data_IF_069922948226
#
_entry.id   IF_069922948226
#
_cell.length_a   1.000
_cell.length_b   1.000
_cell.length_c   1.000
_cell.angle_alpha   90.00
_cell.angle_beta   90.00
_cell.angle_gamma   90.00
#
_symmetry.space_group_name_H-M   'P 1'
#
loop_
_entity.id
_entity.type
_entity.pdbx_description
1 polymer ?
#
# COMPACT_ATOMS: atom_id res chain seq x y z
N UNK A 1 -9.10 14.79 0.72
CA UNK A 1 -9.77 13.60 0.43
C UNK A 1 -10.20 13.15 1.96
N UNK A 2 -11.99 12.80 2.35
CA UNK A 2 -11.64 12.32 3.44
C UNK A 2 -12.06 10.91 3.37
N UNK A 3 -10.98 10.00 4.10
CA UNK A 3 -11.26 8.66 4.89
C UNK A 3 -12.47 8.06 4.05
N UNK A 4 -13.81 8.68 4.34
CA UNK A 4 -15.07 8.24 4.48
C UNK A 4 -15.02 7.43 3.26
N UNK A 5 -15.18 7.96 1.82
CA UNK A 5 -14.93 7.30 0.98
C UNK A 5 -14.42 5.59 1.39
N UNK A 6 -13.61 5.26 1.63
CA UNK A 6 -12.90 3.86 1.88
C UNK A 6 -13.71 3.22 2.55
N UNK A 7 -13.71 4.49 4.16
CA UNK A 7 -14.79 3.38 4.71
C UNK A 7 -16.24 2.84 3.86
N UNK A 8 -16.95 3.18 3.07
CA UNK A 8 -18.08 3.67 2.91
C UNK A 8 -18.28 2.05 1.84
N UNK A 9 -17.31 2.11 1.24
CA UNK A 9 -16.77 0.48 0.46
C UNK A 9 -16.37 -0.64 0.64
N UNK A 10 -15.62 -0.66 2.03
CA UNK A 10 -14.93 -1.44 2.84
C UNK A 10 -16.13 -2.07 3.30
N UNK A 11 -16.14 -3.80 3.21
CA UNK A 11 -16.49 -4.71 4.35
C UNK A 11 -15.49 -6.08 4.06
N UNK A 12 -15.19 -6.51 5.85
CA UNK A 12 -14.34 -7.42 6.14
C UNK A 12 -15.37 -8.71 7.44
N UNK A 13 -15.06 -9.69 6.89
CA UNK A 13 -15.61 -10.79 7.57
C UNK A 13 -14.36 -11.52 8.15
N UNK A 14 -14.49 -12.14 9.07
CA UNK A 14 -13.53 -13.00 10.00
C UNK A 14 -14.44 -14.37 9.37
N UNK A 15 -13.60 -15.33 8.76
CA UNK A 15 -14.06 -16.76 7.80
C UNK A 15 -13.51 -18.04 8.84
N UNK A 16 -14.49 -18.75 8.98
CA UNK A 16 -13.98 -20.46 9.94
C UNK A 16 -12.40 -21.09 9.20
N UNK A 17 -12.28 -20.71 7.92
CA UNK A 17 -10.81 -21.38 7.38
C UNK A 17 -9.98 -21.03 7.86
N UNK A 18 -9.26 -22.02 7.38
CA UNK A 18 -7.49 -22.05 7.75
C UNK A 18 -6.76 -21.19 7.93
N UNK A 19 -6.13 -21.31 9.00
CA UNK A 19 -5.28 -19.88 9.83
C UNK A 19 -4.14 -19.54 8.72
N UNK A 20 -4.15 -18.34 8.64
CA UNK A 20 -3.12 -17.86 8.00
C UNK A 20 -3.68 -17.61 6.19
N UNK A 21 -4.49 -17.49 5.69
CA UNK A 21 -5.56 -17.20 4.76
C UNK A 21 -5.89 -15.93 4.36
N UNK A 22 -5.96 -15.19 3.70
CA UNK A 22 -6.73 -13.81 3.54
C UNK A 22 -6.57 -13.06 1.94
N UNK A 23 -7.96 -12.89 1.41
CA UNK A 23 -8.16 -12.55 0.26
C UNK A 23 -8.91 -11.12 0.59
N UNK A 24 -8.61 -10.39 -0.25
CA UNK A 24 -9.07 -8.89 -0.39
C UNK A 24 -9.99 -8.76 -2.65
N UNK A 25 -10.97 -8.63 -1.87
CA UNK A 25 -11.90 -8.18 -3.12
C UNK A 25 -12.22 -6.75 -3.64
N UNK A 26 -11.94 -6.30 -4.71
CA UNK A 26 -12.61 -5.27 -5.47
C UNK A 26 -13.56 -5.33 -6.26
N UNK A 27 -14.69 -5.00 -6.37
CA UNK A 27 -15.40 -4.53 -7.18
C UNK A 27 -15.62 -3.48 -7.68
N UNK A 28 -15.84 -3.84 -8.81
CA UNK A 28 -15.91 -2.51 -10.23
C UNK A 28 -17.14 -2.17 -10.38
N UNK A 29 -17.65 -0.88 -10.48
CA UNK A 29 -19.00 -0.78 -10.87
C UNK A 29 -19.45 -1.31 -12.31
N UNK A 30 -20.70 -1.26 -12.72
CA UNK A 30 -21.28 -1.77 -13.99
C UNK A 30 -20.63 -0.82 -14.86
N UNK A 31 -20.40 0.55 -14.79
CA UNK A 31 -19.31 1.41 -16.28
C UNK A 31 -18.00 0.92 -16.02
N UNK A 32 -17.61 0.63 -15.21
CA UNK A 32 -16.03 0.69 -15.28
C UNK A 32 -15.72 -1.25 -15.92
N UNK A 33 -16.73 -2.19 -15.22
CA UNK A 33 -16.69 -3.39 -15.60
C UNK A 33 -16.74 -3.34 -17.46
N UNK A 34 -17.45 -2.47 -17.73
CA UNK A 34 -18.12 -2.89 -19.29
C UNK A 34 -16.82 -2.07 -20.09
N UNK A 35 -16.05 -1.30 -19.27
CA UNK A 35 -14.36 -1.11 -20.27
C UNK A 35 -13.69 -2.00 -20.61
N UNK A 36 -13.83 -3.16 -19.27
CA UNK A 36 -13.06 -4.14 -19.87
C UNK A 36 -11.27 -3.93 -19.06
N UNK A 37 -10.93 -2.99 -18.32
CA UNK A 37 -9.72 -2.70 -17.92
C UNK A 37 -9.20 -3.46 -16.65
N UNK A 38 -10.26 -4.22 -16.13
CA UNK A 38 -10.41 -5.07 -14.52
C UNK A 38 -8.88 -5.81 -15.38
N UNK A 39 -8.52 -6.44 -16.19
CA UNK A 39 -7.33 -7.14 -16.46
C UNK A 39 -6.02 -6.64 -16.59
N UNK A 40 -5.61 -4.87 -17.19
CA UNK A 40 -4.92 -4.62 -17.56
C UNK A 40 -3.95 -4.34 -16.20
N UNK A 41 -4.63 -3.57 -14.78
CA UNK A 41 -3.72 -3.78 -13.74
C UNK A 41 -3.39 -5.10 -12.89
N UNK A 42 -3.52 -5.98 -13.54
CA UNK A 42 -3.09 -7.64 -13.10
C UNK A 42 -1.70 -7.60 -13.15
N UNK A 43 -1.00 -7.44 -13.70
CA UNK A 43 0.24 -7.27 -13.94
C UNK A 43 0.98 -7.24 -12.92
N UNK A 44 1.04 -5.42 -12.92
CA UNK A 44 1.39 -4.52 -12.20
C UNK A 44 1.18 -4.54 -10.87
N UNK A 45 -0.06 -4.79 -10.30
CA UNK A 45 -0.64 -5.07 -9.10
C UNK A 45 -0.15 -6.29 -8.73
N UNK A 46 0.52 -7.36 -9.44
CA UNK A 46 1.09 -8.41 -9.26
C UNK A 46 3.01 -8.02 -8.89
N UNK A 47 3.24 -7.35 -9.66
CA UNK A 47 4.42 -7.21 -9.62
C UNK A 47 4.93 -6.18 -8.17
N UNK A 48 3.78 -5.55 -7.50
CA UNK A 48 3.81 -4.98 -6.38
C UNK A 48 3.86 -5.60 -5.19
N UNK A 49 2.84 -6.53 -5.34
CA UNK A 49 2.57 -7.40 -4.69
C UNK A 49 4.08 -8.21 -4.57
N UNK A 50 4.73 -8.69 -5.12
CA UNK A 50 6.27 -9.48 -5.28
C UNK A 50 6.41 -8.76 -4.55
N UNK A 51 7.45 -7.47 -4.61
CA UNK A 51 7.62 -6.46 -3.71
C UNK A 51 7.58 -6.56 -2.05
N UNK A 52 6.03 -6.90 -1.82
CA UNK A 52 5.33 -7.30 -0.93
C UNK A 52 5.95 -8.35 -0.34
N UNK A 53 6.29 -9.19 -0.85
CA UNK A 53 6.31 -10.96 -0.47
C UNK A 53 7.59 -10.52 -0.50
N UNK A 54 9.13 -10.20 -1.61
CA UNK A 54 10.56 -9.48 -1.28
C UNK A 54 10.66 -9.23 0.17
N UNK A 55 10.11 -8.02 0.41
CA UNK A 55 10.00 -7.44 1.75
C UNK A 55 10.12 -8.13 2.70
N UNK A 56 8.92 -8.98 3.03
CA UNK A 56 8.17 -9.78 4.05
C UNK A 56 9.43 -10.90 3.96
N UNK A 57 9.97 -11.99 3.39
CA UNK A 57 10.76 -12.38 3.05
C UNK A 57 12.10 -12.47 3.63
N UNK A 58 12.75 -10.39 3.63
CA UNK A 58 13.56 -10.32 4.84
C UNK A 58 13.31 -9.56 5.85
N UNK A 59 11.87 -10.04 6.88
CA UNK A 59 11.52 -9.59 7.51
C UNK A 59 10.18 -8.59 7.94
N UNK A 60 10.28 -7.98 7.18
CA UNK A 60 9.23 -6.92 7.38
C UNK A 60 7.53 -7.31 7.71
N UNK A 61 7.50 -6.52 9.09
CA UNK A 61 6.28 -7.24 10.11
C UNK A 61 6.74 -8.43 10.88
N UNK A 62 7.76 -8.82 10.59
CA UNK A 62 8.28 -9.84 11.04
C UNK A 62 7.98 -11.11 10.46
N UNK A 63 7.23 -11.16 9.15
CA UNK A 63 6.76 -12.04 7.84
C UNK A 63 7.64 -12.82 7.84
N UNK A 64 7.49 -14.26 7.34
CA UNK A 64 8.46 -15.08 6.44
C UNK A 64 7.72 -16.07 5.46
N UNK A 65 7.99 -16.22 4.32
CA UNK A 65 7.30 -16.95 3.06
C UNK A 65 5.59 -16.19 3.11
N UNK A 66 5.58 -15.42 3.34
CA UNK A 66 4.24 -15.04 2.49
C UNK A 66 4.54 -15.33 0.94
N UNK A 67 3.20 -15.74 0.78
CA UNK A 67 2.69 -15.84 -1.03
C UNK A 67 1.31 -14.72 -1.43
N UNK A 68 1.88 -13.95 -2.24
CA UNK A 68 0.57 -12.89 -2.60
C UNK A 68 0.36 -13.71 -4.15
N UNK A 69 -0.90 -13.69 -4.85
CA UNK A 69 -1.58 -13.64 -6.04
C UNK A 69 -2.37 -12.55 -6.03
N UNK A 70 -2.31 -12.25 -7.56
CA UNK A 70 -3.29 -11.22 -8.24
C UNK A 70 -4.34 -12.03 -9.23
N UNK A 71 -5.58 -11.59 -9.78
CA UNK A 71 -6.09 -12.24 -10.27
C UNK A 71 -7.11 -11.37 -10.94
N UNK A 72 -7.55 -11.44 -11.68
CA UNK A 72 -8.86 -10.55 -12.43
C UNK A 72 -10.04 -11.98 -12.94
N UNK A 73 -10.72 -12.38 -11.93
CA UNK A 73 -11.96 -14.23 -12.26
C UNK A 73 -12.11 -13.78 -13.11
N UNK A 74 -13.08 -12.49 -13.24
CA UNK A 74 -14.12 -11.63 -13.63
C UNK A 74 -13.51 -10.27 -14.26
N UNK A 75 -14.66 -9.78 -15.64
CA UNK A 75 -14.50 -8.54 -15.92
C UNK A 75 -14.75 -6.83 -15.00
N UNK A 76 -15.66 -7.51 -13.92
CA UNK A 76 -15.80 -6.72 -12.97
C UNK A 76 -15.15 -6.82 -11.21
N UNK A 77 -13.98 -7.90 -11.25
CA UNK A 77 -13.19 -7.89 -10.01
C UNK A 77 -12.14 -8.50 -10.28
N UNK A 78 -11.07 -7.70 -9.11
CA UNK A 78 -10.01 -8.06 -9.07
C UNK A 78 -10.23 -8.84 -7.39
N UNK A 79 -9.02 -9.70 -7.55
CA UNK A 79 -8.79 -10.95 -6.27
C UNK A 79 -7.57 -10.14 -6.45
N UNK A 80 -6.80 -10.24 -4.65
CA UNK A 80 -5.88 -10.89 -4.37
C UNK A 80 -5.74 -11.95 -3.28
N UNK A 81 -5.01 -12.93 -3.55
CA UNK A 81 -4.84 -14.08 -1.96
C UNK A 81 -3.46 -13.65 -1.51
N UNK A 82 -3.56 -14.06 -0.11
CA UNK A 82 -2.62 -13.81 0.52
C UNK A 82 -2.02 -15.26 1.48
N UNK A 83 -1.79 -15.59 1.57
CA UNK A 83 -1.17 -16.85 2.25
C UNK A 83 -0.05 -16.59 3.11
N UNK A 84 0.36 -17.24 4.77
CA UNK A 84 0.86 -17.35 5.48
C UNK A 84 0.61 -18.08 6.64
N UNK A 85 1.69 -18.57 7.47
CA UNK A 85 1.38 -19.18 8.86
C UNK A 85 2.46 -18.66 9.72
N UNK A 86 1.73 -17.85 11.11
CA UNK A 86 0.56 -16.92 10.87
C UNK A 86 0.63 -15.68 9.81
N UNK A 87 -0.74 -15.09 9.61
CA UNK A 87 -0.32 -13.88 8.84
C UNK A 87 -0.88 -12.58 9.43
N UNK A 88 0.22 -11.58 9.47
CA UNK A 88 -0.11 -10.30 10.48
C UNK A 88 -0.84 -9.56 10.28
N UNK A 89 -1.71 -8.98 11.37
CA UNK A 89 -2.98 -8.08 10.89
C UNK A 89 -2.11 -6.47 9.96
N UNK A 90 -0.90 -6.12 10.94
CA UNK A 90 -0.53 -5.48 9.63
C UNK A 90 -0.96 -5.70 8.54
N UNK A 91 0.25 -6.95 8.08
CA UNK A 91 0.29 -7.01 6.47
C UNK A 91 -0.68 -6.38 6.09
N UNK A 92 -1.94 -7.25 6.59
CA UNK A 92 -3.28 -7.10 5.84
C UNK A 92 -3.65 -5.72 5.42
N UNK A 93 -3.27 -4.44 6.51
CA UNK A 93 -3.76 -3.44 6.31
C UNK A 93 -2.74 -3.15 5.17
N UNK A 94 -1.70 -3.23 4.98
CA UNK A 94 -0.67 -2.76 3.75
C UNK A 94 -1.24 -3.17 2.38
N UNK A 95 -1.49 -4.78 2.76
CA UNK A 95 -2.04 -5.12 1.70
C UNK A 95 -3.57 -4.31 0.93
N UNK A 96 -4.33 -4.30 2.04
CA UNK A 96 -5.39 -3.59 2.13
C UNK A 96 -5.25 -1.69 0.77
N UNK A 97 -3.96 -1.39 1.26
CA UNK A 97 -3.76 -0.12 0.91
C UNK A 97 -3.20 0.23 -0.07
N UNK A 98 -2.58 -0.93 -0.49
CA UNK A 98 -1.88 -1.49 -2.03
C UNK A 98 -3.04 -1.35 -2.91
N UNK A 99 -4.18 -2.23 -2.43
CA UNK A 99 -5.09 -2.46 -3.21
C UNK A 99 -6.12 -1.33 -3.51
N UNK A 100 -6.45 -0.51 -2.43
CA UNK A 100 -6.99 1.13 -2.37
C UNK A 100 -6.14 2.16 -3.15
N UNK A 101 -5.13 1.84 -3.64
CA UNK A 101 -4.23 3.33 -3.73
C UNK A 101 -3.80 2.57 -5.56
N UNK A 102 -3.69 1.59 -5.81
CA UNK A 102 -3.90 1.22 -7.03
C UNK A 102 -4.91 1.31 -8.20
N UNK A 103 -6.24 1.76 -7.36
CA UNK A 103 -7.58 1.99 -8.18
C UNK A 103 -8.37 3.54 -7.67
N UNK A 104 -7.40 4.32 -7.12
CA UNK A 104 -7.35 5.37 -6.43
C UNK A 104 -6.59 6.47 -7.28
N UNK A 105 -6.81 6.86 -8.36
CA UNK A 105 -5.72 7.92 -8.94
C UNK A 105 -6.69 9.23 -8.58
N UNK A 106 -5.89 10.97 -8.51
CA UNK A 106 -5.96 11.72 -8.36
C UNK A 106 -7.22 12.35 -9.60
N UNK A 107 -8.28 12.87 -9.08
CA UNK A 107 -9.12 13.47 -9.76
C UNK A 107 -8.60 14.85 -10.93
N UNK A 108 -7.54 15.32 -9.98
CA UNK A 108 -6.73 16.17 -10.84
C UNK A 108 -5.88 15.52 -12.10
N UNK A 109 -5.25 14.11 -12.10
CA UNK A 109 -4.41 13.71 -13.16
C UNK A 109 -5.54 13.65 -14.14
N UNK A 110 -7.31 13.24 -14.39
CA UNK A 110 -8.12 13.32 -15.50
C UNK A 110 -8.15 14.87 -15.86
N UNK A 111 -8.35 15.46 -14.92
CA UNK A 111 -8.44 16.95 -15.65
C UNK A 111 -6.72 17.84 -15.70
N UNK A 112 -5.86 17.02 -15.79
CA UNK A 112 -4.68 17.66 -16.71
C UNK A 112 -4.67 17.17 -17.55
N UNK A 113 -5.05 15.37 -17.93
CA UNK A 113 -5.15 15.05 -19.38
C UNK A 113 -6.61 15.41 -20.03
N UNK A 114 -7.59 16.08 -19.47
CA UNK A 114 -8.32 16.94 -20.22
C UNK A 114 -8.45 18.25 -20.68
N UNK A 115 -7.16 19.31 -20.15
CA UNK A 115 -7.02 20.23 -20.19
C UNK A 115 -5.63 20.03 -21.40
N UNK A 116 -4.90 18.77 -21.48
CA UNK A 116 -3.82 18.60 -22.35
C UNK A 116 -4.63 18.14 -23.73
N UNK A 117 -6.14 18.03 -23.61
CA UNK A 117 -6.53 17.39 -25.08
C UNK A 117 -7.87 18.69 -24.94
N UNK A 118 -7.38 19.86 -25.30
CA UNK A 118 -8.19 20.96 -25.11
C UNK A 118 -9.38 20.86 -25.00
N UNK A 119 -9.78 20.15 -23.83
CA UNK A 119 -11.43 19.84 -23.20
C UNK A 119 -12.00 18.65 -24.02
N UNK A 120 -11.34 18.08 -24.75
CA UNK A 120 -12.04 16.89 -25.29
C UNK A 120 -12.31 15.72 -24.63
N UNK A 121 -13.21 15.45 -23.64
CA UNK A 121 -13.45 14.59 -22.76
C UNK A 121 -13.92 13.21 -23.49
N UNK A 122 -13.69 12.85 -24.87
CA UNK A 122 -14.26 11.86 -25.37
C UNK A 122 -12.81 11.19 -25.48
N UNK A 123 -11.85 12.11 -26.10
CA UNK A 123 -10.55 11.33 -26.01
C UNK A 123 -9.80 11.62 -24.76
N UNK A 124 -10.01 12.27 -23.87
CA UNK A 124 -9.67 12.23 -22.13
C UNK A 124 -10.23 10.52 -21.56
N UNK A 125 -11.30 10.74 -21.61
CA UNK A 125 -12.25 9.16 -21.75
C UNK A 125 -11.52 8.19 -21.83
N UNK A 126 -11.26 8.33 -23.43
CA UNK A 126 -10.45 6.48 -23.83
C UNK A 126 -8.92 6.69 -23.34
N UNK A 127 -8.44 7.59 -23.06
CA UNK A 127 -7.02 7.73 -22.84
C UNK A 127 -6.70 7.54 -21.42
N UNK A 128 -7.64 7.92 -20.47
CA UNK A 128 -7.89 7.92 -19.16
C UNK A 128 -7.74 6.33 -18.66
N UNK A 129 -6.60 5.94 -18.12
CA UNK A 129 -6.22 4.41 -17.79
C UNK A 129 -6.88 4.34 -16.47
N UNK A 130 -6.57 5.57 -15.66
CA UNK A 130 -6.95 5.83 -13.93
C UNK A 130 -8.42 4.81 -13.79
N UNK A 131 -8.36 4.68 -12.64
CA UNK A 131 -9.70 4.62 -12.09
C UNK A 131 -10.23 5.86 -11.01
N UNK A 132 -11.71 6.13 -11.21
CA UNK A 132 -11.82 7.24 -10.00
C UNK A 132 -12.26 6.39 -8.92
N UNK A 133 -11.68 6.13 -7.67
CA UNK A 133 -12.07 5.30 -6.75
C UNK A 133 -14.28 5.23 -6.24
N UNK A 134 -14.53 6.70 -6.62
CA UNK A 134 -15.60 7.02 -5.10
C UNK A 134 -16.54 6.51 -6.64
N UNK A 135 -16.64 6.30 -7.87
CA UNK A 135 -17.35 6.46 -8.94
C UNK A 135 -17.46 4.87 -9.68
N UNK A 136 -15.95 4.44 -9.61
CA UNK A 136 -15.74 2.95 -10.64
C UNK A 136 -15.44 1.70 -9.71
N UNK A 137 -15.30 2.27 -8.09
CA UNK A 137 -15.46 0.71 -7.15
C UNK A 137 -16.52 0.98 -6.65
N UNK A 138 -17.06 -0.54 -6.61
CA UNK A 138 -18.43 -0.53 -6.09
C UNK A 138 -18.17 -1.01 -4.44
N UNK A 139 -16.88 -2.05 -4.36
CA UNK A 139 -17.10 -2.60 -3.43
C UNK A 139 -15.62 -2.78 -2.99
N UNK A 140 -15.08 -2.80 -1.69
CA UNK A 140 -13.78 -3.67 -1.12
C UNK A 140 -14.27 -4.16 0.06
N UNK A 141 -13.87 -5.80 -0.18
CA UNK A 141 -13.93 -6.64 0.78
C UNK A 141 -12.73 -7.56 1.17
N UNK A 142 -12.55 -7.48 2.87
CA UNK A 142 -11.62 -8.52 2.76
C UNK A 142 -12.09 -9.70 3.77
N UNK A 143 -11.89 -10.35 3.41
CA UNK A 143 -11.75 -11.99 4.33
C UNK A 143 -10.68 -12.78 4.85
N UNK A 144 -10.80 -12.78 5.84
CA UNK A 144 -9.49 -12.99 7.24
C UNK A 144 -9.87 -15.21 7.80
N UNK A 145 -8.97 -15.44 7.47
CA UNK A 145 -8.69 -17.04 7.62
C UNK A 145 -8.71 -17.16 9.34
N UNK A 146 -9.64 -17.90 10.26
CA UNK A 146 -8.77 -18.43 11.40
C UNK A 146 -9.09 -16.71 12.40
N UNK A 147 -8.88 -15.64 12.26
CA UNK A 147 -9.12 -14.77 13.49
C UNK A 147 -10.40 -14.89 14.41
N UNK A 148 -9.94 -15.36 15.73
CA UNK A 148 -10.15 -15.61 17.08
C UNK A 148 -10.43 -14.72 17.51
N UNK A 149 -11.78 -13.72 17.39
CA UNK A 149 -11.89 -12.84 18.24
C UNK A 149 -11.20 -11.68 19.59
N UNK A 150 -9.55 -11.73 19.21
CA UNK A 150 -9.77 -10.76 20.89
C UNK A 150 -8.33 -9.95 20.27
N UNK A 151 -8.05 -9.47 19.11
CA UNK A 151 -7.52 -7.96 18.28
C UNK A 151 -8.54 -7.41 17.77
N UNK A 152 -8.52 -5.98 18.17
CA UNK A 152 -9.55 -5.22 17.07
C UNK A 152 -8.56 -5.03 15.99
N UNK A 153 -8.95 -5.44 15.03
CA UNK A 153 -8.19 -5.13 13.70
C UNK A 153 -9.32 -3.78 13.39
N UNK A 154 -7.89 -2.96 13.06
CA UNK A 154 -8.11 -1.73 12.09
C UNK A 154 -7.78 -2.25 10.97
N UNK A 155 -8.61 -1.91 9.56
CA UNK A 155 -8.16 -2.53 8.30
C UNK A 155 -7.10 -0.80 7.96
N UNK A 156 -7.49 0.25 9.06
CA UNK A 156 -6.90 1.82 7.93
C UNK A 156 -5.42 2.00 8.46
N UNK A 157 -5.05 1.03 10.00
CA UNK A 157 -4.02 1.71 10.69
C UNK A 157 -3.32 0.47 10.80
N UNK A 158 -1.60 0.31 11.01
CA UNK A 158 -1.09 -0.22 11.30
C UNK A 158 -0.65 -0.39 13.08
N UNK A 159 -0.74 -1.43 13.82
CA UNK A 159 -1.28 -1.47 15.22
C UNK A 159 -2.24 -0.68 15.76
N UNK A 160 -3.53 -1.31 14.69
CA UNK A 160 -5.31 -1.13 15.29
C UNK A 160 -5.51 0.11 15.89
N UNK A 161 -4.62 1.46 15.66
CA UNK A 161 -4.86 2.37 16.09
C UNK A 161 -4.05 3.60 15.00
N UNK A 162 -4.56 4.75 14.52
CA UNK A 162 -4.23 5.58 13.85
C UNK A 162 -2.53 6.45 14.53
N UNK A 163 -1.72 6.13 14.30
CA UNK A 163 -0.49 6.35 14.28
C UNK A 163 0.24 8.02 14.33
N UNK A 164 1.18 8.28 14.28
CA UNK A 164 1.73 9.92 14.08
C UNK A 164 2.15 9.42 12.79
N UNK A 165 1.85 10.58 12.01
CA UNK A 165 2.17 11.28 10.28
C UNK A 165 3.89 11.54 10.94
N UNK A 166 4.38 11.37 9.76
CA UNK A 166 5.89 12.26 9.55
C UNK A 166 5.70 12.75 8.50
N UNK A 167 6.14 13.89 8.26
CA UNK A 167 7.00 14.39 6.78
C UNK A 167 8.07 15.07 7.16
N UNK A 168 9.10 14.61 6.05
CA UNK A 168 10.24 14.92 6.79
C UNK A 168 10.60 14.97 5.27
N UNK A 169 11.37 16.56 5.25
CA UNK A 169 12.78 16.83 4.35
C UNK A 169 13.95 15.89 4.48
N UNK A 170 14.01 15.78 5.71
CA UNK A 170 15.83 15.06 6.34
C UNK A 170 15.36 14.20 7.58
N UNK A 171 14.71 13.63 7.38
CA UNK A 171 14.68 12.03 8.79
C UNK A 171 16.32 11.43 8.56
N UNK A 172 16.64 11.17 10.13
CA UNK A 172 18.00 10.78 10.20
C UNK A 172 17.70 9.74 11.55
N UNK A 173 18.36 8.63 10.91
CA UNK A 173 18.30 7.47 11.90
C UNK A 173 19.58 7.22 12.57
N UNK A 174 19.78 7.67 13.70
CA UNK A 174 21.45 7.91 14.30
C UNK A 174 22.02 6.68 14.15
N UNK A 175 23.13 6.90 14.22
CA UNK A 175 24.33 5.26 13.97
C UNK A 175 23.87 4.60 13.29
N UNK A 176 22.68 4.60 12.19
CA UNK A 176 22.13 4.08 11.60
C UNK A 176 22.40 3.74 10.04
N UNK A 177 24.11 4.18 9.59
CA UNK A 177 24.56 3.99 8.56
C UNK A 177 24.46 2.69 7.89
N UNK A 178 24.89 1.27 8.55
CA UNK A 178 25.07 0.04 8.21
C UNK A 178 24.15 -0.71 7.97
N UNK A 179 22.70 0.16 8.67
CA UNK A 179 21.21 -0.34 7.92
C UNK A 179 21.11 0.25 6.97
N UNK A 180 21.85 0.87 5.99
CA UNK A 180 21.40 1.37 4.74
C UNK A 180 21.10 0.35 3.80
N UNK A 181 19.77 -0.06 3.47
CA UNK A 181 19.34 -0.81 2.36
C UNK A 181 19.99 -1.03 1.11
N UNK A 182 20.22 -2.66 1.05
CA UNK A 182 21.11 -3.07 -0.83
C UNK A 182 19.92 -2.07 -1.74
N UNK A 183 20.48 -1.88 -2.83
CA UNK A 183 19.85 -1.91 -4.00
C UNK A 183 18.65 -2.31 -4.36
N UNK A 184 18.52 -3.93 -4.12
CA UNK A 184 17.30 -4.62 -4.35
C UNK A 184 15.97 -4.45 -3.52
N UNK A 185 16.79 -3.82 -1.94
CA UNK A 185 15.87 -3.25 -0.94
C UNK A 185 15.21 -2.35 -1.01
N UNK A 186 16.18 -1.38 -1.55
CA UNK A 186 15.34 0.14 -1.74
C UNK A 186 14.85 0.22 -3.04
N UNK A 187 14.61 -0.70 -4.17
CA UNK A 187 13.91 -1.02 -5.53
C UNK A 187 12.46 -1.17 -4.86
N UNK A 188 12.42 -2.17 -3.36
CA UNK A 188 11.09 -2.65 -3.52
C UNK A 188 10.69 -1.64 -2.41
N UNK A 189 11.40 -1.14 -1.67
CA UNK A 189 10.69 -0.41 -0.50
C UNK A 189 10.45 0.91 -1.55
N UNK A 190 10.78 1.80 -2.27
CA UNK A 190 10.47 2.51 -3.21
C UNK A 190 9.32 2.73 -4.09
N UNK A 191 8.87 1.20 -4.20
CA UNK A 191 8.08 0.59 -5.65
C UNK A 191 6.61 1.05 -4.24
N UNK A 192 7.35 0.08 -3.14
CA UNK A 192 5.97 0.28 -2.17
C UNK A 192 5.34 1.59 -1.64
N UNK A 193 6.19 2.75 -1.45
CA UNK A 193 6.29 4.05 -1.33
C UNK A 193 5.33 4.48 -2.18
N UNK A 194 5.80 4.34 -3.37
CA UNK A 194 5.33 4.66 -4.63
C UNK A 194 3.88 4.64 -4.94
N UNK A 195 3.28 3.15 -4.01
CA UNK A 195 1.94 2.82 -4.33
C UNK A 195 1.57 2.61 -3.13
N UNK A 196 1.93 3.88 -2.40
CA UNK A 196 1.28 4.24 -0.97
C UNK A 196 1.13 3.20 0.25
N UNK A 197 1.67 2.22 -0.17
CA UNK A 197 1.93 0.95 1.07
C UNK A 197 1.88 1.34 2.52
N UNK A 198 3.09 2.72 2.93
CA UNK A 198 2.90 3.25 4.03
C UNK A 198 2.57 4.50 4.69
N UNK A 199 1.78 4.46 3.92
CA UNK A 199 1.16 5.93 4.39
C UNK A 199 -0.63 5.42 4.38
N UNK A 200 -1.03 6.53 5.31
CA UNK A 200 -2.83 5.39 5.46
C UNK A 200 -3.54 6.40 4.79
N UNK A 201 -4.56 5.48 3.74
CA UNK A 201 -5.60 5.98 2.82
C UNK A 201 -6.04 7.43 2.74
N UNK A 202 -6.33 8.25 2.05
CA UNK A 202 -6.85 9.43 2.15
C UNK A 202 -5.67 10.23 2.76
N UNK A 203 -4.92 10.04 3.16
CA UNK A 203 -3.58 11.18 3.39
C UNK A 203 -2.83 11.81 2.49
N UNK A 204 -3.03 13.16 2.19
CA UNK A 204 -2.14 14.10 1.49
C UNK A 204 -0.67 14.08 1.59
N UNK A 205 0.51 13.32 1.04
CA UNK A 205 1.71 13.46 1.57
C UNK A 205 2.53 15.06 0.96
N UNK A 206 3.27 15.14 1.85
CA UNK A 206 4.08 16.34 1.76
C UNK A 206 5.10 16.52 0.66
N UNK A 207 5.82 15.14 0.50
CA UNK A 207 6.68 14.61 -0.59
C UNK A 207 6.43 13.27 -0.95
N UNK A 208 6.84 13.71 -2.27
CA UNK A 208 5.71 12.05 -3.59
C UNK A 208 6.60 10.50 -2.31
N UNK A 209 5.75 10.25 -2.26
CA UNK A 209 5.95 8.74 -2.05
C UNK A 209 6.46 7.86 -3.61
N UNK A 210 7.55 7.16 -3.10
CA UNK A 210 8.79 6.73 -3.85
C UNK A 210 9.61 7.38 -4.32
N UNK A 211 10.07 8.81 -4.12
CA UNK A 211 11.20 9.84 -4.45
C UNK A 211 11.88 9.71 -3.08
N UNK A 212 11.79 9.04 -2.02
CA UNK A 212 12.47 9.10 -1.07
C UNK A 212 13.93 8.62 -1.78
N UNK A 213 15.38 9.34 -0.80
CA UNK A 213 16.64 8.79 -1.18
C UNK A 213 16.88 8.40 0.53
N UNK A 214 17.36 6.86 0.59
CA UNK A 214 17.95 6.78 1.28
C UNK A 214 19.83 6.56 1.11
N UNK A 215 19.99 7.52 2.33
CA UNK A 215 21.59 7.24 2.10
C UNK A 215 22.60 7.58 3.41
N UNK A 216 23.88 7.50 3.51
CA UNK A 216 24.59 6.90 4.92
C UNK A 216 25.28 8.77 5.11
N UNK A 217 25.36 9.11 6.01
CA UNK A 217 25.75 10.34 5.99
C UNK A 217 26.70 10.59 7.20
N UNK A 218 27.73 10.27 7.36
CA UNK A 218 28.42 9.68 8.50
C UNK A 218 28.75 8.72 9.24
N UNK A 219 27.79 8.42 10.44
CA UNK A 219 27.30 7.16 11.52
C UNK A 219 25.72 7.36 11.36
N UNK A 220 25.04 8.37 10.66
CA UNK A 220 23.82 8.13 10.51
C UNK A 220 23.11 8.17 8.81
N UNK A 221 22.22 6.87 9.12
CA UNK A 221 21.28 6.56 8.17
C UNK A 221 19.99 8.03 7.63
N UNK A 222 20.26 8.30 6.75
CA UNK A 222 19.37 9.50 5.85
C UNK A 222 18.05 9.19 5.07
N UNK A 223 17.24 9.35 5.72
CA UNK A 223 16.06 9.17 4.68
C UNK A 223 15.79 10.96 4.04
N UNK A 224 15.56 11.33 2.45
CA UNK A 224 15.35 12.57 2.10
C UNK A 224 13.81 12.34 1.89
N UNK A 225 13.04 13.68 1.85
CA UNK A 225 11.85 14.08 1.43
C UNK A 225 10.56 12.71 1.52
N UNK A 226 10.41 12.13 3.00
CA UNK A 226 9.71 11.03 3.22
C UNK A 226 8.23 11.89 4.12
N UNK A 227 7.42 10.63 3.52
CA UNK A 227 6.14 10.59 4.23
C UNK A 227 5.40 9.75 4.36
N UNK A 228 5.32 9.18 6.20
CA UNK A 228 5.42 8.01 6.16
C UNK A 228 4.42 7.72 7.50
N UNK A 229 3.32 6.49 7.60
CA UNK A 229 3.18 7.14 8.82
C UNK A 229 4.26 6.06 9.91
N UNK A 230 4.73 6.19 10.87
CA UNK A 230 5.34 5.78 12.00
C UNK A 230 5.72 4.15 12.47
N UNK A 231 4.41 3.45 12.56
CA UNK A 231 4.44 2.08 12.72
C UNK A 231 5.13 1.41 11.10
N UNK A 232 4.75 2.35 10.15
CA UNK A 232 5.48 1.53 8.92
C UNK A 232 7.18 1.87 8.76
N UNK A 233 7.37 3.28 9.10
CA UNK A 233 8.65 3.51 9.54
C UNK A 233 9.26 2.87 10.53
N UNK A 234 8.68 2.30 11.91
CA UNK A 234 9.43 1.58 12.30
C UNK A 234 9.35 -0.03 11.84
N UNK A 235 8.31 -0.51 11.23
CA UNK A 235 8.33 -2.06 10.30
C UNK A 235 9.70 -1.62 9.65
N UNK A 236 9.61 -1.08 8.83
CA UNK A 236 11.13 -0.67 7.84
C UNK A 236 12.33 -0.88 8.70
N UNK A 237 12.45 0.24 9.31
CA UNK A 237 14.02 0.03 10.26
C UNK A 237 14.00 -1.22 11.31
N UNK A 238 13.16 -1.48 11.69
CA UNK A 238 13.38 -3.22 12.09
C UNK A 238 13.19 -4.14 11.30
N UNK A 239 13.35 -4.41 10.32
CA UNK A 239 13.69 -5.20 8.95
C UNK A 239 15.19 -4.84 8.34
N UNK A 240 15.46 -3.96 8.43
CA UNK A 240 16.47 -3.27 8.18
C UNK A 240 17.98 -3.66 9.20
N UNK A 241 17.23 -3.47 10.72
CA UNK A 241 18.26 -3.66 11.83
C UNK A 241 17.04 -4.53 12.88
N UNK A 242 17.31 -5.64 12.69
CA UNK A 242 16.12 -6.48 13.20
C UNK A 242 17.19 -6.22 14.76
N UNK A 243 15.99 -6.10 15.50
CA UNK A 243 16.22 -5.50 16.88
C UNK A 243 17.10 -4.45 17.82
N UNK A 244 17.17 -3.71 16.94
CA UNK A 244 17.86 -2.97 17.38
C UNK A 244 16.83 -1.01 17.61
N UNK A 245 17.36 -0.64 18.46
CA UNK A 245 16.22 0.81 18.74
C UNK A 245 16.23 1.69 17.55
N UNK A 246 16.07 2.75 17.19
CA UNK A 246 16.30 3.41 16.73
C UNK A 246 16.04 5.15 16.72
N UNK A 247 17.07 5.96 17.04
CA UNK A 247 16.77 7.41 17.81
C UNK A 247 16.98 8.05 16.37
N UNK A 248 15.31 8.99 16.39
CA UNK A 248 15.41 9.76 15.36
C UNK A 248 15.07 11.13 15.23
N UNK A 249 16.08 11.95 14.63
CA UNK A 249 16.13 13.22 14.15
C UNK A 249 15.53 13.50 12.91
N UNK A 250 14.78 14.90 13.10
CA UNK A 250 14.14 15.90 12.14
C UNK A 250 15.01 16.99 11.74
N UNK A 251 15.53 17.09 10.20
CA UNK A 251 16.52 18.59 10.28
C UNK A 251 15.56 19.39 9.38
#
# INVERSE_FOLDING_TARGET
MTLQKYIDKLSWASTPARQGEARIVLRYSAGRAAKGHAREGVEELQDTFDSLVALAGKGLLGMQGLVATVAAPAGDLLEVRLAAEPLPHDLLVVALRLVISANDNDPADFQMLLNALDGDMKAALEAYGGTNFEEEVAEVSLSVAGVTSSGVFDPFHLGAAPGALRHARRLIVQDAAPDMPDADTEDHLLRLSGMRAFLPVGVQPEYEPGEEEYFPQGDDLVIDRVSIEAASLHAILSMLAPGRAHTLRED
#
